data_IF_457967591972
#
_entry.id   IF_457967591972
#
_cell.length_a   1.000
_cell.length_b   1.000
_cell.length_c   1.000
_cell.angle_alpha   90.00
_cell.angle_beta   90.00
_cell.angle_gamma   90.00
#
_symmetry.space_group_name_H-M   'P 1'
#
loop_
_entity.id
_entity.type
_entity.pdbx_description
1 polymer ?
#
# COMPACT_ATOMS: atom_id res chain seq x y z
N UNK A 1 -65.36 -23.99 -1.35
CA UNK A 1 -65.30 -24.61 -0.57
C UNK A 1 -64.24 -25.49 -0.19
N UNK A 2 -63.40 -25.80 1.16
CA UNK A 2 -62.56 -26.81 0.67
C UNK A 2 -62.61 -28.06 1.25
N UNK A 3 -61.95 -28.96 0.94
CA UNK A 3 -62.34 -30.41 1.07
C UNK A 3 -61.89 -30.98 2.41
N UNK A 4 -60.92 -30.33 2.95
CA UNK A 4 -60.76 -30.67 4.27
C UNK A 4 -60.86 -30.59 5.56
N UNK A 5 -62.38 -29.54 5.45
CA UNK A 5 -62.61 -29.54 6.91
C UNK A 5 -63.56 -31.32 8.23
N UNK A 6 -63.34 -31.27 8.87
CA UNK A 6 -63.58 -32.20 9.22
C UNK A 6 -65.27 -32.17 9.50
N UNK A 7 -65.85 -33.35 9.20
CA UNK A 7 -67.47 -33.51 8.67
C UNK A 7 -67.52 -33.57 10.33
N UNK A 8 -68.48 -32.79 10.88
CA UNK A 8 -69.07 -32.75 11.47
C UNK A 8 -70.64 -34.05 12.23
N UNK A 9 -70.35 -34.87 12.48
CA UNK A 9 -70.79 -36.27 12.58
C UNK A 9 -71.96 -36.09 12.28
N UNK A 10 -72.30 -36.53 11.12
CA UNK A 10 -73.42 -37.30 10.43
C UNK A 10 -73.34 -38.69 10.15
N UNK A 11 -74.08 -39.54 10.82
CA UNK A 11 -73.78 -41.05 10.46
C UNK A 11 -73.89 -41.30 9.11
N UNK A 12 -73.00 -42.14 8.84
CA UNK A 12 -72.13 -42.57 7.10
C UNK A 12 -73.27 -42.97 6.79
N UNK A 13 -73.69 -42.48 4.87
CA UNK A 13 -74.71 -43.19 4.21
C UNK A 13 -75.32 -44.79 4.68
N UNK A 14 -73.59 -45.39 4.74
CA UNK A 14 -73.33 -46.80 4.49
C UNK A 14 -73.39 -47.24 6.09
N UNK A 15 -73.48 -46.33 7.37
CA UNK A 15 -73.95 -47.13 8.57
C UNK A 15 -75.78 -46.56 8.54
N UNK A 16 -76.08 -46.00 7.34
CA UNK A 16 -77.71 -45.84 7.67
C UNK A 16 -78.15 -46.98 6.95
N UNK A 17 -77.82 -47.47 5.61
CA UNK A 17 -77.82 -48.93 4.91
C UNK A 17 -77.67 -49.99 6.11
N UNK A 18 -76.55 -49.90 6.67
CA UNK A 18 -76.80 -51.22 7.77
C UNK A 18 -77.52 -51.30 8.44
N UNK A 19 -77.71 -50.03 9.28
CA UNK A 19 -78.96 -49.69 10.38
C UNK A 19 -80.51 -50.57 9.49
N UNK A 20 -80.90 -50.06 8.56
CA UNK A 20 -81.47 -50.69 7.80
C UNK A 20 -81.18 -52.33 7.26
N UNK A 21 -80.54 -52.72 7.06
CA UNK A 21 -80.22 -54.08 6.85
C UNK A 21 -80.74 -55.05 8.51
N UNK A 22 -80.23 -54.31 9.03
CA UNK A 22 -80.51 -55.06 10.38
C UNK A 22 -81.95 -54.87 10.65
N UNK A 23 -82.45 -53.37 10.73
CA UNK A 23 -84.24 -53.58 11.26
C UNK A 23 -84.99 -54.08 10.18
N UNK A 24 -83.76 -54.62 9.15
CA UNK A 24 -85.04 -55.92 7.96
C UNK A 24 -85.00 -57.15 8.11
N UNK A 25 -84.03 -57.00 9.24
CA UNK A 25 -84.12 -58.65 9.29
C UNK A 25 -83.23 -59.61 8.71
N UNK A 26 -82.35 -58.67 7.83
CA UNK A 26 -81.53 -59.61 6.46
C UNK A 26 -80.08 -59.47 7.16
N UNK A 27 -79.66 -59.31 8.16
CA UNK A 27 -78.66 -59.20 8.80
C UNK A 27 -78.97 -59.57 10.22
N UNK A 28 -78.12 -59.89 11.30
CA UNK A 28 -78.66 -59.88 12.45
C UNK A 28 -77.13 -58.61 13.76
N UNK A 29 -77.37 -58.07 14.83
CA UNK A 29 -76.69 -57.18 15.51
C UNK A 29 -75.23 -57.72 15.47
N UNK A 30 -75.42 -59.19 16.50
CA UNK A 30 -74.29 -60.15 16.59
C UNK A 30 -73.75 -60.42 15.52
N UNK A 31 -73.99 -60.54 14.18
CA UNK A 31 -72.97 -60.78 12.93
C UNK A 31 -72.57 -59.35 12.55
N UNK A 32 -72.78 -58.61 12.68
CA UNK A 32 -72.52 -57.24 12.61
C UNK A 32 -71.43 -56.56 13.41
N UNK A 33 -71.44 -56.88 14.77
CA UNK A 33 -70.73 -56.54 15.70
C UNK A 33 -69.75 -58.20 15.86
N UNK A 34 -69.80 -59.07 15.45
CA UNK A 34 -68.73 -60.67 15.20
C UNK A 34 -67.42 -59.65 14.18
N UNK A 35 -67.74 -59.13 13.22
CA UNK A 35 -67.02 -58.34 12.21
C UNK A 35 -65.68 -57.65 12.64
N UNK A 36 -64.19 -58.56 12.70
CA UNK A 36 -63.04 -57.75 12.81
C UNK A 36 -63.02 -56.30 12.91
N UNK A 37 -63.16 -55.34 13.45
CA UNK A 37 -62.65 -53.83 12.96
C UNK A 37 -60.85 -53.94 13.10
N UNK A 38 -60.87 -54.19 11.48
CA UNK A 38 -59.36 -54.55 10.99
C UNK A 38 -58.49 -53.12 11.24
N UNK A 39 -58.10 -52.80 11.98
CA UNK A 39 -57.24 -51.19 12.08
C UNK A 39 -56.51 -50.74 11.20
N UNK A 40 -56.76 -51.60 9.77
CA UNK A 40 -55.44 -50.76 8.96
C UNK A 40 -56.65 -51.38 7.63
N UNK A 41 -57.53 -50.48 7.58
CA UNK A 41 -58.13 -50.21 6.07
C UNK A 41 -57.28 -50.18 5.02
N UNK A 42 -56.16 -49.78 5.21
CA UNK A 42 -55.53 -49.64 4.18
C UNK A 42 -54.02 -50.81 4.19
N UNK A 43 -53.86 -51.05 2.81
CA UNK A 43 -52.50 -52.00 2.79
C UNK A 43 -50.99 -51.36 3.36
N UNK A 44 -50.30 -52.21 3.80
CA UNK A 44 -48.56 -51.69 4.37
C UNK A 44 -48.33 -50.58 3.16
N UNK A 45 -48.43 -51.55 1.66
CA UNK A 45 -47.58 -50.59 0.71
C UNK A 45 -48.06 -49.14 0.34
N UNK A 46 -49.29 -48.97 0.85
CA UNK A 46 -50.07 -47.37 1.06
C UNK A 46 -49.82 -46.66 1.79
N UNK A 47 -49.40 -46.94 3.22
CA UNK A 47 -48.92 -46.70 3.96
C UNK A 47 -47.37 -45.73 4.14
N UNK A 48 -46.43 -46.72 3.61
CA UNK A 48 -45.04 -46.68 3.05
C UNK A 48 -44.81 -45.33 1.76
N UNK A 49 -45.79 -45.90 1.15
CA UNK A 49 -46.21 -44.64 -0.42
C UNK A 49 -46.75 -43.29 0.40
N UNK A 50 -47.46 -43.37 1.51
CA UNK A 50 -47.86 -41.95 1.96
C UNK A 50 -46.92 -41.33 2.44
N UNK A 51 -46.22 -41.91 3.42
CA UNK A 51 -45.33 -41.45 4.14
C UNK A 51 -43.88 -40.98 3.25
N UNK A 52 -43.62 -42.08 2.27
CA UNK A 52 -42.46 -41.19 1.42
C UNK A 52 -43.03 -40.13 1.06
N UNK A 53 -44.18 -39.92 0.11
CA UNK A 53 -44.55 -39.11 -0.64
C UNK A 53 -44.70 -37.52 0.62
N UNK A 54 -45.10 -37.79 1.56
CA UNK A 54 -44.71 -36.96 2.67
C UNK A 54 -43.35 -36.15 2.46
N UNK A 55 -42.04 -37.21 2.88
CA UNK A 55 -40.79 -37.18 2.60
C UNK A 55 -40.63 -36.19 2.00
N UNK A 56 -41.05 -36.56 0.61
CA UNK A 56 -40.51 -36.20 -0.45
C UNK A 56 -41.06 -34.94 -0.96
N UNK A 57 -42.22 -34.78 -0.24
CA UNK A 57 -42.84 -33.39 -0.35
C UNK A 57 -42.04 -32.19 0.94
N UNK A 58 -41.51 -32.83 2.14
CA UNK A 58 -40.94 -32.12 2.88
C UNK A 58 -39.23 -31.47 2.27
N UNK A 59 -38.95 -32.57 1.40
CA UNK A 59 -37.44 -32.31 0.76
C UNK A 59 -37.57 -31.11 -0.39
N UNK A 60 -39.00 -31.61 -1.29
CA UNK A 60 -39.48 -30.01 -1.99
C UNK A 60 -39.43 -28.68 -1.54
N UNK A 61 -39.56 -29.09 -0.43
CA UNK A 61 -40.14 -27.73 0.46
C UNK A 61 -39.19 -27.05 0.58
N UNK A 62 -38.03 -28.40 1.49
CA UNK A 62 -36.95 -27.32 1.82
C UNK A 62 -35.87 -26.61 1.00
N UNK A 63 -36.24 -27.70 0.14
CA UNK A 63 -35.27 -27.67 -1.84
C UNK A 63 -35.61 -26.15 -1.90
N UNK A 64 -36.89 -25.82 -2.15
CA UNK A 64 -37.31 -24.01 -2.53
C UNK A 64 -36.73 -23.61 -1.22
N UNK A 65 -37.09 -23.36 0.00
CA UNK A 65 -36.62 -22.69 0.47
C UNK A 65 -34.96 -21.97 0.44
N UNK A 66 -34.23 -22.81 0.77
CA UNK A 66 -32.93 -23.09 0.47
C UNK A 66 -32.74 -22.29 -0.91
N UNK A 67 -33.16 -22.37 -2.31
CA UNK A 67 -33.39 -21.42 -3.57
C UNK A 67 -33.65 -20.38 -3.13
N UNK A 68 -34.58 -20.03 -2.27
CA UNK A 68 -34.96 -18.67 -1.94
C UNK A 68 -33.72 -17.64 -1.49
N UNK A 69 -33.47 -18.52 -0.30
CA UNK A 69 -31.93 -17.94 0.43
C UNK A 69 -30.91 -17.89 -0.33
N UNK A 70 -30.66 -18.57 -1.39
CA UNK A 70 -29.62 -18.86 -2.14
C UNK A 70 -29.90 -17.47 -3.29
N UNK A 71 -31.15 -17.05 -3.86
CA UNK A 71 -31.44 -15.97 -4.35
C UNK A 71 -31.48 -14.49 -3.83
N UNK A 72 -31.53 -14.26 -2.22
CA UNK A 72 -31.66 -13.51 -1.19
C UNK A 72 -30.19 -13.18 -1.29
N UNK A 73 -29.48 -13.86 -1.11
CA UNK A 73 -28.03 -14.03 -0.99
C UNK A 73 -27.62 -13.57 -2.22
N UNK A 74 -27.64 -14.22 -3.26
CA UNK A 74 -26.93 -13.37 -4.89
C UNK A 74 -27.07 -12.18 -5.27
N UNK A 75 -28.74 -11.35 -4.56
CA UNK A 75 -29.31 -10.55 -4.97
C UNK A 75 -29.31 -9.09 -3.64
N UNK A 76 -28.19 -9.69 -2.58
CA UNK A 76 -27.72 -9.06 -1.59
C UNK A 76 -27.34 -7.68 -2.13
N UNK A 77 -26.51 -8.05 -2.94
CA UNK A 77 -25.83 -6.56 -2.90
C UNK A 77 -26.41 -4.99 -3.72
N UNK A 78 -27.65 -5.92 -4.07
CA UNK A 78 -28.50 -5.23 -4.94
C UNK A 78 -29.73 -4.17 -4.49
N UNK A 79 -30.37 -5.54 -3.25
CA UNK A 79 -31.33 -5.28 -2.44
C UNK A 79 -31.04 -5.01 -1.33
N UNK A 80 -30.57 -5.18 -0.56
CA UNK A 80 -30.15 -4.62 1.05
C UNK A 80 -29.27 -3.22 0.94
N UNK A 81 -29.89 -2.42 1.70
CA UNK A 81 -29.87 -0.90 2.13
C UNK A 81 -28.13 -1.21 2.61
N UNK A 82 -27.95 -2.33 3.42
CA UNK A 82 -26.27 -1.87 4.23
C UNK A 82 -25.26 -2.07 2.82
N UNK A 83 -25.39 -2.88 1.61
CA UNK A 83 -24.20 -2.94 0.73
C UNK A 83 -24.44 -1.56 -0.20
N UNK A 84 -25.99 -1.46 -0.46
CA UNK A 84 -25.99 0.11 -1.36
C UNK A 84 -25.56 0.86 -0.88
N UNK A 85 -25.77 1.57 0.90
CA UNK A 85 -25.59 1.95 1.59
C UNK A 85 -23.95 3.15 1.39
N UNK A 86 -22.85 1.85 1.24
CA UNK A 86 -21.66 1.73 1.59
C UNK A 86 -21.37 2.35 -0.38
N UNK A 87 -22.24 2.10 -1.24
CA UNK A 87 -21.93 2.33 -2.56
C UNK A 87 -22.06 3.66 -3.03
N UNK A 88 -23.22 4.01 -2.49
CA UNK A 88 -23.77 5.10 -2.01
C UNK A 88 -22.90 6.27 -1.24
N UNK A 89 -22.17 6.00 -0.70
CA UNK A 89 -21.21 6.66 -0.07
C UNK A 89 -20.24 6.91 -0.58
N UNK A 90 -19.16 5.90 -1.43
CA UNK A 90 -17.89 5.85 -2.17
C UNK A 90 -18.58 6.65 -2.99
N UNK A 91 -19.75 6.34 -4.21
CA UNK A 91 -20.12 7.10 -5.13
C UNK A 91 -19.99 8.83 -4.25
N UNK A 92 -21.24 9.54 -3.56
CA UNK A 92 -20.95 10.64 -3.10
C UNK A 92 -19.92 11.15 -2.59
N UNK A 93 -18.94 10.92 -2.20
CA UNK A 93 -17.42 11.09 -1.73
C UNK A 93 -16.75 10.93 -3.15
N UNK A 94 -16.82 10.41 -4.14
CA UNK A 94 -15.94 10.44 -5.02
C UNK A 94 -16.79 11.93 -6.03
N UNK A 95 -17.89 12.13 -5.83
CA UNK A 95 -18.63 12.89 -6.77
C UNK A 95 -18.35 14.75 -5.80
N UNK A 96 -18.41 14.57 -4.68
CA UNK A 96 -18.00 15.62 -3.85
C UNK A 96 -16.38 16.08 -4.08
N UNK A 97 -15.56 15.18 -4.54
CA UNK A 97 -14.17 15.27 -4.92
C UNK A 97 -13.80 15.89 -6.15
N UNK A 98 -14.81 15.57 -6.89
CA UNK A 98 -15.09 15.84 -8.78
C UNK A 98 -15.16 17.28 -8.47
N UNK A 99 -16.41 17.71 -8.13
CA UNK A 99 -16.97 19.21 -7.71
C UNK A 99 -15.87 20.13 -6.81
N UNK A 100 -15.02 19.90 -6.10
CA UNK A 100 -13.96 20.00 -5.59
C UNK A 100 -12.92 20.89 -6.95
N UNK A 101 -12.95 19.66 -7.60
CA UNK A 101 -11.49 20.24 -8.34
C UNK A 101 -12.17 20.78 -9.67
N UNK A 102 -13.14 20.53 -10.10
CA UNK A 102 -13.38 21.37 -10.74
C UNK A 102 -13.93 23.24 -10.75
N UNK A 103 -14.38 23.45 -8.88
CA UNK A 103 -14.60 24.46 -8.64
C UNK A 103 -12.85 25.29 -8.53
N UNK A 104 -11.57 24.39 -8.11
CA UNK A 104 -10.44 24.93 -8.50
C UNK A 104 -10.12 25.38 -9.38
N UNK A 105 -10.37 24.56 -10.18
CA UNK A 105 -10.37 24.93 -11.90
C UNK A 105 -11.05 25.89 -12.96
N UNK A 106 -12.39 26.19 -11.99
CA UNK A 106 -13.08 27.61 -12.56
C UNK A 106 -12.46 28.72 -11.37
N UNK A 107 -11.53 28.62 -10.51
CA UNK A 107 -11.39 29.66 -9.56
C UNK A 107 -9.83 29.53 -10.39
N UNK A 108 -8.72 29.03 -10.84
CA UNK A 108 -7.61 29.01 -11.38
C UNK A 108 -7.47 29.47 -12.79
N UNK A 109 -8.99 29.10 -13.95
CA UNK A 109 -9.32 29.68 -14.80
C UNK A 109 -9.83 31.36 -14.67
N UNK A 110 -10.20 31.74 -13.88
CA UNK A 110 -10.45 33.28 -13.26
C UNK A 110 -9.34 33.72 -13.16
N UNK A 111 -8.32 32.79 -12.36
CA UNK A 111 -7.15 33.89 -12.05
C UNK A 111 -6.21 34.42 -12.91
N UNK A 112 -5.94 33.10 -14.15
CA UNK A 112 -5.62 33.40 -15.45
C UNK A 112 -6.45 34.15 -16.21
N UNK A 113 -7.40 34.04 -16.53
CA UNK A 113 -8.34 34.87 -17.32
C UNK A 113 -8.43 36.30 -16.80
N UNK A 114 -7.88 36.44 -15.57
CA UNK A 114 -7.69 38.20 -15.10
C UNK A 114 -6.57 38.45 -15.80
N UNK A 115 -6.66 39.85 -16.35
CA UNK A 115 -5.53 40.17 -17.33
C UNK A 115 -4.88 41.01 -15.66
N UNK A 116 -3.07 40.86 -16.39
CA UNK A 116 -2.33 41.41 -15.08
C UNK A 116 -2.59 42.70 -15.04
N UNK A 117 -3.11 43.23 -16.31
CA UNK A 117 -3.24 45.13 -16.63
C UNK A 117 -4.49 45.65 -15.53
N UNK A 118 -5.07 44.92 -14.96
CA UNK A 118 -5.79 45.14 -13.58
C UNK A 118 -5.11 45.70 -12.82
N UNK A 119 -4.22 45.09 -12.55
CA UNK A 119 -2.99 45.55 -11.51
C UNK A 119 -2.33 46.88 -11.36
N UNK A 120 -2.14 47.44 -13.00
CA UNK A 120 -1.24 47.97 -13.56
C UNK A 120 -2.41 49.27 -13.39
N UNK A 121 -1.44 50.26 -12.94
CA UNK A 121 -2.37 51.32 -12.92
C UNK A 121 -2.59 51.74 -14.47
N UNK A 122 -4.04 52.31 -14.61
CA UNK A 122 -4.13 53.48 -15.65
C UNK A 122 -3.26 53.97 -16.37
N UNK A 123 -2.03 53.72 -16.52
CA UNK A 123 -1.05 54.34 -17.62
C UNK A 123 -1.84 55.44 -18.32
N UNK A 124 -1.58 56.56 -18.19
CA UNK A 124 -2.08 57.54 -19.71
C UNK A 124 -1.62 57.49 -20.37
N UNK A 125 -2.21 57.62 -22.14
CA UNK A 125 -1.93 56.78 -23.16
C UNK A 125 -0.46 57.93 -23.69
N UNK A 126 -0.48 59.18 -23.20
CA UNK A 126 0.66 59.55 -23.63
C UNK A 126 2.01 58.75 -22.46
N UNK A 127 1.98 58.56 -21.52
CA UNK A 127 3.14 57.83 -20.95
C UNK A 127 3.53 56.59 -21.50
N UNK A 128 2.68 56.06 -22.54
CA UNK A 128 3.35 54.49 -23.07
C UNK A 128 4.47 54.51 -23.76
N UNK A 129 4.39 55.81 -24.67
CA UNK A 129 6.16 55.47 -24.92
C UNK A 129 7.23 55.93 -23.95
N UNK A 130 7.13 56.36 -22.99
CA UNK A 130 7.78 56.32 -22.18
C UNK A 130 8.03 55.15 -21.31
N UNK A 131 7.06 54.62 -21.32
CA UNK A 131 6.84 53.45 -20.45
C UNK A 131 7.44 51.81 -21.26
N UNK A 132 7.09 51.72 -22.52
CA UNK A 132 7.71 51.12 -23.39
C UNK A 132 9.25 51.55 -23.64
N UNK A 133 9.87 52.53 -23.57
CA UNK A 133 11.09 52.55 -23.93
C UNK A 133 11.89 52.23 -22.48
N UNK A 134 11.06 52.60 -21.82
CA UNK A 134 11.73 52.19 -19.93
C UNK A 134 12.02 50.50 -20.34
N UNK A 135 10.94 49.82 -20.22
CA UNK A 135 10.68 48.69 -20.37
C UNK A 135 12.16 47.99 -21.02
N UNK A 136 12.79 48.74 -22.44
CA UNK A 136 13.34 48.17 -23.56
C UNK A 136 14.57 48.41 -22.78
N UNK A 137 15.09 49.16 -21.88
CA UNK A 137 15.86 50.03 -21.35
C UNK A 137 16.40 48.66 -19.75
N UNK A 138 15.08 48.14 -18.85
CA UNK A 138 14.81 47.26 -18.23
C UNK A 138 15.27 46.30 -19.16
N UNK A 139 15.29 45.59 -20.00
CA UNK A 139 15.78 44.40 -20.06
C UNK A 139 16.38 44.38 -20.85
N UNK A 140 16.97 44.84 -21.14
CA UNK A 140 18.42 45.26 -21.97
C UNK A 140 19.47 45.23 -20.61
N UNK A 141 19.41 46.15 -19.57
CA UNK A 141 20.12 46.25 -17.98
C UNK A 141 19.87 44.86 -17.59
N UNK A 142 18.92 43.68 -17.48
CA UNK A 142 19.05 42.56 -16.79
C UNK A 142 19.41 41.77 -17.37
N UNK A 143 19.45 41.83 -19.09
CA UNK A 143 20.78 40.58 -19.72
C UNK A 143 22.02 41.23 -19.82
N UNK A 144 21.95 42.21 -19.87
CA UNK A 144 23.57 43.18 -19.49
C UNK A 144 24.09 42.26 -17.98
N UNK A 145 23.34 42.98 -17.21
CA UNK A 145 23.72 42.25 -15.79
C UNK A 145 23.60 40.38 -15.54
N UNK A 146 23.11 39.57 -16.13
CA UNK A 146 23.18 38.22 -16.51
C UNK A 146 24.00 37.92 -16.83
N UNK A 147 24.50 38.47 -18.07
CA UNK A 147 25.82 38.37 -18.42
C UNK A 147 27.60 38.68 -17.56
N UNK A 148 27.61 39.82 -17.59
CA UNK A 148 28.56 40.02 -16.36
C UNK A 148 27.99 39.51 -14.90
N UNK A 149 27.32 38.50 -14.44
CA UNK A 149 26.95 37.41 -13.40
C UNK A 149 27.82 36.41 -13.61
N UNK A 150 27.56 36.21 -14.58
CA UNK A 150 28.03 34.27 -15.92
C UNK A 150 29.27 34.78 -15.95
N UNK A 151 29.78 35.99 -16.20
CA UNK A 151 31.19 36.18 -16.06
C UNK A 151 32.10 36.23 -14.95
N UNK A 152 31.42 36.94 -13.73
CA UNK A 152 31.89 36.36 -12.52
C UNK A 152 32.05 34.82 -11.51
N UNK A 153 31.09 34.43 -12.10
CA UNK A 153 31.11 32.65 -12.24
C UNK A 153 31.86 31.68 -12.54
N UNK A 154 32.49 32.78 -13.84
CA UNK A 154 33.68 32.17 -14.68
C UNK A 154 34.92 32.54 -14.33
N UNK A 155 34.94 33.45 -13.36
CA UNK A 155 36.29 33.92 -12.98
C UNK A 155 36.88 32.37 -12.14
N UNK A 156 38.03 31.79 -12.06
CA UNK A 156 38.44 30.41 -11.68
C UNK A 156 38.54 30.68 -10.05
N UNK A 157 37.82 30.13 -9.45
CA UNK A 157 37.85 30.05 -7.84
C UNK A 157 38.97 30.15 -7.51
N UNK A 158 39.35 30.71 -6.73
CA UNK A 158 40.48 30.70 -5.74
C UNK A 158 40.57 29.94 -4.81
N UNK A 159 39.49 29.23 -4.63
CA UNK A 159 39.37 27.83 -3.58
C UNK A 159 40.27 26.47 -4.14
N UNK A 160 39.74 26.62 -5.72
CA UNK A 160 40.38 25.44 -6.46
C UNK A 160 41.65 25.32 -6.60
N UNK A 161 42.25 26.70 -6.68
CA UNK A 161 44.05 26.76 -6.49
C UNK A 161 44.54 26.96 -4.69
N UNK A 162 43.69 26.91 -4.46
CA UNK A 162 44.26 26.81 -3.00
C UNK A 162 43.72 25.21 -2.13
N UNK A 163 42.97 24.56 -2.98
CA UNK A 163 43.00 23.30 -2.48
C UNK A 163 43.72 22.19 -3.21
N UNK A 164 44.48 22.83 -4.53
CA UNK A 164 45.83 22.15 -5.33
C UNK A 164 46.91 22.42 -5.05
N UNK A 165 47.06 23.73 -4.18
CA UNK A 165 48.33 24.12 -3.47
C UNK A 165 48.42 23.16 -1.76
N UNK A 166 47.48 22.99 -1.07
CA UNK A 166 47.16 22.60 0.20
C UNK A 166 47.62 21.13 -0.50
N UNK A 167 46.90 20.51 -1.47
CA UNK A 167 47.71 19.21 -1.53
C UNK A 167 48.86 18.72 -2.25
N UNK A 168 49.66 19.84 -2.78
CA UNK A 168 51.18 19.65 -3.14
C UNK A 168 51.61 19.85 -1.93
N UNK A 169 51.31 20.85 -0.69
CA UNK A 169 51.88 20.96 0.68
C UNK A 169 52.01 19.67 0.92
N UNK A 170 50.40 18.78 1.50
CA UNK A 170 50.52 17.54 1.98
C UNK A 170 51.42 16.53 1.20
N UNK A 171 51.56 16.23 -0.10
CA UNK A 171 52.66 15.23 -0.86
C UNK A 171 53.92 15.69 -0.20
N UNK A 172 54.27 17.20 -0.41
CA UNK A 172 55.51 17.62 -0.07
C UNK A 172 56.40 17.27 1.32
N UNK A 173 55.36 17.53 2.05
CA UNK A 173 55.40 17.11 3.50
C UNK A 173 55.69 15.26 3.67
N UNK A 174 54.64 14.70 3.28
CA UNK A 174 54.64 13.07 2.91
C UNK A 174 56.34 12.79 2.72
N UNK A 175 56.61 13.66 1.53
CA UNK A 175 58.03 13.20 0.97
C UNK A 175 58.91 13.74 2.08
N UNK A 176 58.83 14.91 2.71
CA UNK A 176 59.76 15.18 3.77
C UNK A 176 60.03 14.09 4.74
N UNK A 177 58.59 13.61 5.39
CA UNK A 177 59.16 12.61 6.42
C UNK A 177 58.94 11.55 5.98
N UNK A 178 59.62 10.98 4.60
CA UNK A 178 59.96 9.68 3.75
C UNK A 178 61.71 10.01 4.21
N UNK A 179 62.06 10.88 3.60
CA UNK A 179 63.24 11.57 3.85
C UNK A 179 64.17 11.56 5.10
N UNK A 180 63.45 11.89 6.14
CA UNK A 180 64.06 12.02 7.04
C UNK A 180 63.85 10.29 7.88
N UNK A 181 62.54 9.76 7.72
CA UNK A 181 63.06 8.02 8.16
C UNK A 181 63.78 7.37 7.09
N UNK A 182 64.45 7.56 6.04
CA UNK A 182 65.31 6.97 5.55
C UNK A 182 66.52 7.48 6.07
N UNK A 183 66.57 8.53 6.12
CA UNK A 183 67.92 9.06 6.89
C UNK A 183 68.23 8.37 8.46
N UNK A 184 66.93 8.47 9.36
CA UNK A 184 67.13 7.85 10.24
C UNK A 184 67.11 6.50 9.97
N UNK A 185 67.05 5.46 9.28
CA UNK A 185 67.41 4.09 8.84
C UNK A 185 68.83 4.02 8.36
N UNK A 186 69.54 5.48 7.85
CA UNK A 186 70.83 4.93 7.29
C UNK A 186 71.38 5.35 8.51
N UNK A 187 70.81 6.54 9.67
CA UNK A 187 72.06 6.16 10.52
C UNK A 187 72.15 5.27 11.64
N UNK A 188 71.05 4.32 11.68
CA UNK A 188 70.36 3.43 12.47
C UNK A 188 71.76 2.55 11.55
N UNK A 189 71.38 1.74 10.28
CA UNK A 189 72.37 0.83 9.64
C UNK A 189 74.15 1.69 10.19
N UNK A 190 74.36 2.54 9.89
CA UNK A 190 75.72 2.96 9.74
C UNK A 190 76.67 3.16 11.19
N UNK A 191 75.58 3.40 12.57
CA UNK A 191 75.69 2.51 14.26
C UNK A 191 76.56 0.96 13.91
N UNK A 192 75.00 0.64 13.97
CA UNK A 192 75.40 -1.17 13.51
C UNK A 192 76.46 -1.33 12.80
N UNK A 193 76.85 -1.06 11.52
CA UNK A 193 78.08 -1.28 11.40
C UNK A 193 79.56 -0.79 11.95
N UNK A 194 79.10 0.51 13.00
CA UNK A 194 80.41 0.79 13.40
C UNK A 194 80.28 -0.28 14.91
N UNK A 195 79.40 -0.33 15.55
CA UNK A 195 79.56 -1.79 16.44
C UNK A 195 79.83 -2.98 16.15
N UNK A 196 79.86 -3.24 15.05
CA UNK A 196 80.20 -4.62 14.52
C UNK A 196 82.20 -4.83 13.99
N UNK A 197 82.64 -3.11 14.01
CA UNK A 197 83.51 -3.01 13.63
C UNK A 197 84.27 -2.79 15.24
N UNK A 198 83.78 -1.51 15.74
CA UNK A 198 84.61 -1.62 16.80
C UNK A 198 84.07 -3.19 18.34
N UNK A 199 83.07 -3.70 18.05
CA UNK A 199 83.31 -5.39 19.10
C UNK A 199 84.66 -5.74 18.40
N UNK A 200 84.99 -5.50 16.62
CA UNK A 200 85.95 -6.20 16.25
C UNK A 200 87.41 -5.86 16.72
N UNK A 201 87.54 -4.58 17.31
CA UNK A 201 88.79 -3.93 17.39
C UNK A 201 89.00 -3.95 18.58
N UNK A 202 88.23 -3.61 19.81
CA UNK A 202 87.61 -4.42 20.90
C UNK A 202 89.11 -5.43 21.73
N UNK A 203 88.89 -6.69 20.91
CA UNK A 203 89.75 -7.60 21.29
C UNK A 203 91.66 -7.33 20.74
N UNK A 204 91.70 -6.26 20.18
CA UNK A 204 92.91 -6.31 19.22
C UNK A 204 93.48 -5.05 19.79
N UNK A 205 93.67 -4.39 20.66
CA UNK A 205 94.22 -2.58 20.37
C UNK A 205 94.19 -2.43 22.44
N UNK A 206 94.36 -3.13 23.26
CA UNK A 206 94.96 -3.18 24.82
C UNK A 206 96.03 -3.70 24.86
N UNK A 207 96.71 -2.89 23.23
CA UNK A 207 98.41 -3.44 23.30
C UNK A 207 99.38 -2.37 23.52
N UNK A 208 98.83 -1.06 22.99
CA UNK A 208 99.97 -0.28 22.48
C UNK A 208 99.37 1.41 22.90
N UNK A 209 99.95 1.78 24.24
CA UNK A 209 99.96 3.14 24.70
C UNK A 209 100.95 3.66 25.74
N UNK A 210 102.15 3.97 25.27
CA UNK A 210 102.77 5.30 25.97
C UNK A 210 104.02 5.44 25.26
N UNK A 211 104.25 6.34 24.42
CA UNK A 211 105.63 7.08 24.10
C UNK A 211 105.52 8.56 23.22
N UNK A 212 105.02 9.18 23.57
CA UNK A 212 105.84 10.67 24.09
C UNK A 212 105.82 11.85 23.15
N UNK A 213 105.81 13.00 23.56
CA UNK A 213 105.49 13.98 22.81
C UNK A 213 106.52 14.97 23.08
N UNK A 214 107.06 15.80 22.37
CA UNK A 214 108.02 16.90 22.61
C UNK A 214 109.28 16.88 21.94
N UNK A 215 110.27 17.19 21.00
CA UNK A 215 110.95 18.30 20.99
C UNK A 215 111.38 18.68 19.62
N UNK A 216 111.85 19.75 18.95
CA UNK A 216 111.99 20.90 19.37
C UNK A 216 112.40 22.22 18.51
N UNK A 217 112.57 23.50 19.15
CA UNK A 217 113.07 24.57 18.36
C UNK A 217 114.63 24.10 17.57
#
# INVERSE_FOLDING_TARGET
>A
MNPWDPITFTVTPAAKILARCVTSGTMTQEELDAIPRESEVFSSSLLEAEQLSRIRHDLDQANLDLELLRLERDGADVTHSHYLSQRFASLQQFTSHLQEVLREQTVLRERLTKPLCQQNLPIQADLHRYVVELMGMVVEFIQNLEVKIKMVRAIPNTDNYLSNLNNGRTQLLAQVTEVENLYKQVLKRRGHSQTRLVDKDFQNENHSLFVQDTSGQ
#
